data_IF_830058054314
#
_entry.id   IF_830058054314
#
_cell.length_a   1.000
_cell.length_b   1.000
_cell.length_c   1.000
_cell.angle_alpha   90.00
_cell.angle_beta   90.00
_cell.angle_gamma   90.00
#
_symmetry.space_group_name_H-M   'P 1'
#
loop_
_entity.id
_entity.type
_entity.pdbx_description
1 polymer ?
#
# COMPACT_ATOMS: atom_id res chain seq x y z
N UNK A 1 31.36 9.25 8.55
CA UNK A 1 32.98 8.94 8.37
C UNK A 1 33.61 7.31 7.82
N UNK A 2 34.65 7.68 7.00
CA UNK A 2 34.85 6.15 6.16
C UNK A 2 36.01 5.37 6.61
N UNK A 3 35.52 3.91 6.92
CA UNK A 3 36.76 3.10 7.22
C UNK A 3 37.00 2.11 6.39
N UNK A 4 38.08 1.96 6.04
CA UNK A 4 38.33 0.94 4.46
C UNK A 4 39.43 -0.03 4.95
N UNK A 5 39.52 -1.29 4.76
CA UNK A 5 40.92 -2.45 5.48
C UNK A 5 40.51 -3.72 4.85
N UNK A 6 41.71 -4.14 4.62
CA UNK A 6 41.65 -5.69 3.86
C UNK A 6 40.29 -6.58 5.04
N UNK A 7 39.76 -7.28 4.90
CA UNK A 7 38.63 -7.62 5.92
C UNK A 7 39.12 -9.11 6.23
N UNK A 8 40.37 -9.76 5.22
CA UNK A 8 41.09 -10.93 5.20
C UNK A 8 42.13 -10.60 6.62
N UNK A 9 41.84 -9.57 7.15
CA UNK A 9 42.97 -9.65 8.03
C UNK A 9 42.25 -9.43 9.62
N UNK A 10 42.32 -10.53 10.36
CA UNK A 10 41.32 -10.74 11.43
C UNK A 10 41.72 -9.48 12.19
N UNK A 11 42.74 -9.47 12.99
CA UNK A 11 42.98 -8.18 13.92
C UNK A 11 42.58 -7.06 13.16
N UNK A 12 42.84 -6.37 12.07
CA UNK A 12 42.88 -4.91 11.07
C UNK A 12 41.36 -4.87 11.07
N UNK A 13 40.44 -5.97 10.55
CA UNK A 13 38.99 -6.05 10.54
C UNK A 13 38.55 -5.82 12.08
N UNK A 14 38.60 -6.65 12.70
CA UNK A 14 37.82 -6.36 14.24
C UNK A 14 38.21 -4.64 14.87
N UNK A 15 39.66 -3.96 14.94
CA UNK A 15 39.60 -2.62 15.02
C UNK A 15 38.65 -1.55 14.02
N UNK A 16 38.66 -2.15 13.09
CA UNK A 16 37.99 -0.66 12.41
C UNK A 16 36.74 -1.09 12.67
N UNK A 17 35.68 -2.54 12.75
CA UNK A 17 34.46 -2.31 13.53
C UNK A 17 34.36 -2.07 14.57
N UNK A 18 35.01 -2.12 15.51
CA UNK A 18 35.15 -1.83 16.57
C UNK A 18 34.94 -0.13 16.68
N UNK A 19 36.07 0.68 15.74
CA UNK A 19 35.84 2.17 15.60
C UNK A 19 34.51 2.16 15.12
N UNK A 20 34.09 1.64 14.26
CA UNK A 20 33.00 1.99 13.03
C UNK A 20 31.81 1.95 14.23
N UNK A 21 31.62 0.82 15.60
CA UNK A 21 30.74 1.03 16.11
C UNK A 21 30.84 1.60 16.93
N UNK A 22 31.40 2.05 17.95
CA UNK A 22 32.27 3.26 18.93
C UNK A 22 31.99 4.80 18.15
N UNK A 23 32.27 4.88 16.67
CA UNK A 23 31.51 6.09 16.12
C UNK A 23 30.16 6.53 15.71
N UNK A 24 29.11 5.24 15.63
CA UNK A 24 27.76 4.94 15.80
C UNK A 24 27.19 5.30 16.81
N UNK A 25 27.63 4.72 18.21
CA UNK A 25 27.20 4.65 19.50
C UNK A 25 27.49 5.79 19.88
N UNK A 26 28.79 6.84 19.91
CA UNK A 26 29.00 8.07 20.43
C UNK A 26 27.90 9.17 19.79
N UNK A 27 27.29 8.85 19.00
CA UNK A 27 26.35 9.67 18.28
C UNK A 27 26.97 10.91 17.27
N UNK A 28 27.99 10.57 16.65
CA UNK A 28 28.38 10.87 14.99
C UNK A 28 28.33 10.63 14.33
N UNK A 29 26.84 10.28 14.26
CA UNK A 29 26.52 10.01 12.96
C UNK A 29 26.74 8.44 12.05
N UNK A 30 26.46 8.37 10.97
CA UNK A 30 26.35 7.15 9.91
C UNK A 30 28.08 7.04 9.86
N UNK A 31 28.59 5.82 9.60
CA UNK A 31 29.86 5.04 9.39
C UNK A 31 29.39 4.39 8.16
N UNK A 32 30.53 4.30 7.37
CA UNK A 32 30.72 3.22 6.08
C UNK A 32 32.16 2.43 6.35
N UNK A 33 31.70 1.38 6.68
CA UNK A 33 33.04 0.22 6.99
C UNK A 33 32.72 -0.67 5.52
N UNK A 34 34.05 -0.58 5.09
CA UNK A 34 34.31 -1.22 3.59
C UNK A 34 35.76 -2.13 4.19
N UNK A 35 34.67 -3.47 4.15
CA UNK A 35 36.32 -4.45 3.97
C UNK A 35 35.85 -5.20 2.61
N UNK A 36 37.40 -5.41 2.16
CA UNK A 36 37.46 -5.89 1.20
C UNK A 36 38.09 -7.36 1.09
N UNK A 37 37.20 -8.27 0.82
CA UNK A 37 37.06 -9.60 0.97
C UNK A 37 37.10 -10.44 -0.56
N UNK A 38 37.91 -11.55 -0.97
CA UNK A 38 37.49 -12.27 -2.39
C UNK A 38 36.18 -13.07 -2.36
N UNK A 39 36.03 -12.94 -3.42
CA UNK A 39 34.64 -14.17 -3.75
C UNK A 39 35.14 -15.54 -4.21
N UNK A 40 35.48 -16.46 -3.53
CA UNK A 40 36.12 -17.49 -3.53
C UNK A 40 35.30 -18.17 -4.69
N UNK A 41 33.91 -18.07 -4.19
CA UNK A 41 32.89 -19.20 -5.45
C UNK A 41 32.15 -18.28 -6.47
N UNK A 42 31.20 -18.77 -7.07
CA UNK A 42 30.40 -17.73 -7.71
C UNK A 42 29.35 -17.00 -7.39
N UNK A 43 28.64 -16.48 -8.14
CA UNK A 43 27.75 -16.01 -7.33
C UNK A 43 26.75 -16.25 -6.67
N UNK A 44 26.35 -17.34 -7.70
CA UNK A 44 25.07 -18.44 -6.65
C UNK A 44 25.95 -19.89 -6.50
N UNK A 45 26.01 -20.97 -5.74
CA UNK A 45 26.19 -22.26 -6.24
C UNK A 45 26.47 -22.98 -7.44
N UNK A 46 25.55 -22.17 -8.43
CA UNK A 46 25.17 -22.61 -9.56
C UNK A 46 26.18 -22.13 -10.84
N UNK A 47 26.95 -20.86 -10.53
CA UNK A 47 27.75 -20.07 -11.19
C UNK A 47 29.21 -20.73 -11.39
N UNK A 48 29.68 -21.19 -12.49
CA UNK A 48 30.89 -21.41 -12.80
C UNK A 48 31.87 -20.54 -12.85
N UNK A 49 31.76 -19.45 -12.21
CA UNK A 49 33.04 -18.24 -12.87
C UNK A 49 33.16 -18.77 -14.21
N UNK A 50 32.79 -18.39 -15.09
CA UNK A 50 33.48 -18.63 -16.60
C UNK A 50 33.72 -17.37 -16.69
N UNK A 51 33.60 -15.90 -16.60
CA UNK A 51 34.12 -15.17 -16.80
C UNK A 51 35.47 -14.83 -15.92
N UNK A 52 35.90 -15.66 -14.69
CA UNK A 52 37.04 -15.31 -14.44
C UNK A 52 38.39 -16.43 -15.10
N UNK A 53 39.20 -15.76 -15.21
CA UNK A 53 40.22 -16.81 -15.79
C UNK A 53 40.83 -17.38 -14.38
N UNK A 54 42.13 -18.70 -14.40
CA UNK A 54 43.03 -19.46 -13.22
C UNK A 54 43.38 -18.66 -12.72
N UNK A 55 44.27 -17.77 -13.13
CA UNK A 55 44.71 -16.91 -12.20
C UNK A 55 44.11 -15.99 -11.49
N UNK A 56 43.06 -15.02 -11.76
CA UNK A 56 42.36 -14.49 -10.58
C UNK A 56 41.88 -15.35 -9.90
N UNK A 57 41.34 -16.79 -9.91
CA UNK A 57 40.55 -17.61 -9.08
C UNK A 57 41.67 -18.09 -8.22
N UNK A 58 42.90 -18.47 -8.72
CA UNK A 58 43.98 -18.75 -7.95
C UNK A 58 43.90 -17.45 -6.75
N UNK A 59 44.70 -16.11 -7.41
CA UNK A 59 44.70 -15.11 -6.46
C UNK A 59 43.67 -14.87 -5.23
N UNK A 60 42.57 -14.82 -5.66
CA UNK A 60 41.29 -14.90 -4.69
C UNK A 60 41.20 -16.15 -3.93
N UNK A 61 41.42 -17.17 -4.21
CA UNK A 61 41.82 -18.70 -3.12
C UNK A 61 42.66 -17.82 -2.11
N UNK A 62 43.98 -17.54 -2.35
CA UNK A 62 45.34 -17.55 -2.08
C UNK A 62 44.80 -15.92 -0.80
N UNK A 63 43.99 -15.00 -0.94
CA UNK A 63 43.46 -14.66 -0.16
C UNK A 63 42.14 -15.14 0.95
N UNK A 64 41.99 -16.18 0.89
CA UNK A 64 41.19 -16.89 2.06
C UNK A 64 41.58 -16.30 3.14
N UNK A 65 40.67 -15.73 3.95
CA UNK A 65 40.12 -15.16 4.94
C UNK A 65 40.86 -16.48 6.02
N UNK A 66 40.10 -17.95 5.78
CA UNK A 66 39.90 -18.82 7.17
C UNK A 66 41.32 -19.19 7.51
N UNK A 67 42.55 -19.60 6.77
CA UNK A 67 43.54 -19.70 7.08
C UNK A 67 44.59 -18.46 7.79
N UNK A 68 43.66 -17.33 7.27
CA UNK A 68 44.92 -16.03 8.44
C UNK A 68 44.01 -16.23 9.83
N UNK A 69 42.71 -16.24 9.95
CA UNK A 69 41.60 -16.44 11.04
C UNK A 69 42.53 -17.19 12.08
N UNK A 70 42.54 -18.77 11.35
CA UNK A 70 43.23 -19.83 12.10
C UNK A 70 44.20 -19.17 13.16
N UNK A 71 45.40 -18.57 11.84
CA UNK A 71 46.61 -18.06 12.54
C UNK A 71 46.49 -17.28 13.32
N UNK A 72 45.36 -16.79 13.26
CA UNK A 72 45.74 -14.99 14.38
C UNK A 72 44.60 -15.99 16.19
N UNK A 73 44.07 -17.08 16.10
CA UNK A 73 43.28 -17.44 16.78
C UNK A 73 44.26 -18.53 17.66
N UNK A 74 44.80 -19.36 16.89
CA UNK A 74 46.06 -20.23 17.07
C UNK A 74 47.74 -20.16 17.16
N UNK A 75 48.51 -20.17 18.66
CA UNK A 75 47.70 -20.62 19.79
C UNK A 75 47.32 -19.46 21.06
N UNK A 76 46.54 -18.19 20.17
CA UNK A 76 46.98 -17.27 21.14
C UNK A 76 45.72 -17.39 21.96
N UNK A 77 44.43 -17.44 21.66
CA UNK A 77 43.00 -17.79 22.13
C UNK A 77 42.68 -19.43 22.08
N UNK A 78 42.98 -20.21 21.79
CA UNK A 78 42.98 -21.57 21.38
C UNK A 78 43.93 -22.42 20.80
N UNK A 79 43.99 -23.56 21.34
CA UNK A 79 44.69 -24.60 20.54
C UNK A 79 44.45 -25.35 19.60
N UNK A 80 45.10 -26.07 18.86
CA UNK A 80 44.66 -26.58 17.72
C UNK A 80 43.97 -28.11 17.78
N UNK A 81 43.71 -28.77 18.90
CA UNK A 81 42.66 -29.51 19.54
C UNK A 81 41.36 -29.05 19.46
N UNK A 82 41.09 -27.62 20.10
CA UNK A 82 40.26 -26.59 20.34
C UNK A 82 39.72 -26.01 19.23
N UNK A 83 40.50 -25.75 18.25
CA UNK A 83 40.12 -25.52 16.93
C UNK A 83 39.71 -26.32 15.60
N UNK A 84 40.43 -27.81 15.74
CA UNK A 84 39.54 -28.90 15.09
C UNK A 84 38.30 -29.35 15.84
N UNK A 85 38.18 -29.32 16.79
CA UNK A 85 36.50 -29.69 17.79
C UNK A 85 35.68 -28.76 17.03
N UNK A 86 36.06 -27.24 17.19
CA UNK A 86 35.06 -26.58 16.77
C UNK A 86 34.91 -26.47 15.28
N UNK A 87 35.45 -27.04 14.36
CA UNK A 87 35.52 -27.26 12.71
C UNK A 87 34.69 -28.40 13.04
N UNK A 88 34.67 -29.53 13.54
CA UNK A 88 34.22 -30.59 13.44
C UNK A 88 32.94 -30.29 13.68
N UNK A 89 32.24 -29.35 15.01
CA UNK A 89 31.16 -29.22 15.67
C UNK A 89 30.50 -27.91 14.32
N UNK A 90 31.02 -27.59 13.93
CA UNK A 90 30.36 -26.50 12.64
C UNK A 90 29.99 -27.77 11.83
N UNK A 91 30.61 -28.55 11.04
CA UNK A 91 30.71 -29.11 10.54
C UNK A 91 28.93 -30.03 10.21
N UNK A 92 29.33 -30.56 11.49
CA UNK A 92 28.07 -31.84 12.13
C UNK A 92 27.29 -30.71 12.20
N UNK A 93 26.37 -29.44 12.63
CA UNK A 93 25.69 -29.11 12.72
C UNK A 93 25.04 -28.04 11.49
N UNK A 94 25.57 -27.98 10.47
CA UNK A 94 25.19 -27.72 9.35
C UNK A 94 24.63 -28.92 8.76
N UNK A 95 25.36 -30.65 8.57
CA UNK A 95 24.92 -31.55 8.05
C UNK A 95 23.60 -31.81 9.20
N UNK A 96 23.49 -31.53 10.14
CA UNK A 96 22.24 -31.67 10.97
C UNK A 96 20.73 -31.23 10.52
N UNK A 97 21.43 -29.76 10.37
CA UNK A 97 20.39 -28.55 9.92
C UNK A 97 20.29 -29.15 8.39
N UNK A 98 20.72 -28.96 7.55
CA UNK A 98 20.41 -29.87 6.36
C UNK A 98 19.35 -31.08 6.36
N UNK A 99 19.75 -32.32 6.71
CA UNK A 99 19.31 -33.63 7.53
C UNK A 99 17.56 -33.06 7.82
N UNK A 100 17.72 -32.02 8.83
CA UNK A 100 16.24 -31.90 9.32
C UNK A 100 15.58 -31.02 8.34
N UNK A 101 15.93 -30.31 7.49
CA UNK A 101 15.25 -29.74 6.43
C UNK A 101 14.64 -30.82 5.16
N UNK A 102 15.97 -31.73 5.07
CA UNK A 102 15.43 -32.79 3.99
C UNK A 102 14.01 -33.76 3.96
N UNK A 103 13.80 -33.77 6.11
CA UNK A 103 13.21 -34.52 6.57
C UNK A 103 11.78 -33.58 6.36
N UNK A 104 11.57 -32.58 6.31
CA UNK A 104 10.59 -31.79 6.60
C UNK A 104 9.71 -31.63 5.57
N UNK A 105 8.50 -32.19 5.83
CA UNK A 105 7.67 -32.73 4.85
C UNK A 105 6.93 -31.09 4.35
N UNK A 106 6.31 -31.35 3.02
CA UNK A 106 5.87 -29.78 1.66
C UNK A 106 4.60 -29.41 2.77
N UNK A 107 4.83 -28.04 3.19
CA UNK A 107 3.50 -27.07 3.72
C UNK A 107 2.25 -27.95 2.70
N UNK A 108 0.95 -28.10 3.21
CA UNK A 108 -0.15 -28.30 2.81
C UNK A 108 -0.30 -27.29 1.20
N UNK A 109 -1.00 -28.00 0.63
CA UNK A 109 -0.94 -26.52 -0.80
C UNK A 109 -2.43 -25.75 -0.24
N UNK A 110 -3.35 -26.03 0.33
CA UNK A 110 -4.57 -25.22 1.35
C UNK A 110 -4.09 -23.98 2.05
N UNK A 111 -3.20 -24.07 2.51
CA UNK A 111 -1.84 -23.16 3.42
C UNK A 111 -1.34 -21.88 1.83
N UNK A 112 -1.66 -22.36 0.81
CA UNK A 112 -0.68 -21.13 -0.05
C UNK A 112 -1.68 -19.75 0.28
N UNK A 113 -2.53 -19.89 -0.14
CA UNK A 113 -3.47 -18.57 0.30
C UNK A 113 -3.75 -18.06 1.14
N UNK A 114 -3.11 -18.38 2.43
CA UNK A 114 -3.31 -17.69 3.86
C UNK A 114 -1.94 -16.22 3.79
N UNK A 115 -2.31 -15.96 4.78
CA UNK A 115 -1.70 -14.63 5.06
C UNK A 115 -1.48 -13.73 4.12
N UNK A 116 -2.31 -13.58 3.05
CA UNK A 116 -1.98 -12.24 2.01
C UNK A 116 -2.72 -11.05 2.59
N UNK A 117 -3.51 -10.95 3.78
CA UNK A 117 -4.48 -10.20 4.63
C UNK A 117 -4.13 -10.48 6.34
N UNK A 118 -4.06 -10.20 7.12
CA UNK A 118 -4.63 -10.24 8.41
C UNK A 118 -5.77 -10.92 8.47
N UNK A 119 -5.46 -11.95 9.15
CA UNK A 119 -6.56 -13.29 9.28
C UNK A 119 -7.08 -13.31 10.99
N UNK A 120 -8.66 -13.28 10.89
CA UNK A 120 -8.76 -13.99 12.60
C UNK A 120 -7.78 -14.93 12.90
N UNK A 121 -7.38 -15.00 14.60
CA UNK A 121 -6.51 -16.01 14.96
C UNK A 121 -5.34 -16.37 14.95
N UNK A 122 -4.58 -14.90 14.01
CA UNK A 122 -3.29 -15.16 13.93
C UNK A 122 -2.50 -14.00 13.55
N UNK A 123 -1.84 -12.78 14.99
CA UNK A 123 -1.38 -11.89 14.89
C UNK A 123 -0.03 -12.42 13.96
N UNK A 124 0.35 -11.68 13.48
CA UNK A 124 1.86 -11.68 12.81
C UNK A 124 3.04 -11.41 14.33
N UNK A 125 4.32 -12.22 14.06
CA UNK A 125 5.32 -12.10 14.93
C UNK A 125 5.79 -10.52 15.29
N UNK A 126 5.90 -9.62 14.27
CA UNK A 126 6.64 -8.42 14.46
C UNK A 126 5.32 -7.87 13.52
N UNK A 127 5.80 -6.55 13.74
CA UNK A 127 5.25 -5.29 13.39
C UNK A 127 3.61 -4.80 13.27
N UNK A 128 3.49 -3.90 13.22
CA UNK A 128 1.88 -3.14 13.49
C UNK A 128 1.45 -2.97 15.03
N UNK A 129 0.09 -2.69 15.19
CA UNK A 129 -0.03 -2.22 16.42
C UNK A 129 -0.89 -3.37 17.30
N UNK A 130 -1.25 -4.40 16.56
CA UNK A 130 -2.28 -5.23 17.16
C UNK A 130 -0.92 -6.66 18.15
N UNK A 131 -0.10 -7.26 17.44
CA UNK A 131 0.92 -7.93 18.14
C UNK A 131 1.55 -7.27 19.47
N UNK A 132 1.49 -5.38 19.46
CA UNK A 132 2.10 -5.17 21.11
C UNK A 132 1.16 -4.97 21.98
N UNK A 133 -0.21 -5.48 21.86
CA UNK A 133 -1.33 -5.47 22.73
C UNK A 133 -2.25 -4.10 22.73
N UNK A 134 -1.90 -3.28 21.64
CA UNK A 134 -2.79 -2.72 20.88
C UNK A 134 -4.51 -2.98 21.15
N UNK A 135 -5.28 -1.61 21.80
CA UNK A 135 -6.85 -2.50 21.66
C UNK A 135 -7.55 -0.90 20.77
N UNK A 136 -8.22 -1.44 19.77
CA UNK A 136 -8.77 -0.53 19.01
C UNK A 136 -9.66 0.76 19.22
N UNK A 137 -9.88 1.32 19.40
CA UNK A 137 -10.94 2.53 20.45
C UNK A 137 -12.38 1.36 19.43
N UNK A 138 -13.26 1.63 20.47
CA UNK A 138 -15.23 1.44 19.73
C UNK A 138 -15.23 1.91 18.36
N UNK A 139 -15.76 0.84 17.40
CA UNK A 139 -16.28 1.35 16.41
C UNK A 139 -17.43 1.31 16.38
N UNK A 140 -17.99 2.14 15.04
CA UNK A 140 -20.08 1.73 14.83
C UNK A 140 -19.54 2.29 13.27
N UNK A 141 -20.44 1.57 12.48
CA UNK A 141 -21.02 2.10 11.30
C UNK A 141 -22.10 2.63 10.74
N UNK A 142 -23.09 2.92 12.15
CA UNK A 142 -23.57 3.64 12.60
C UNK A 142 -23.53 5.49 12.39
N UNK A 143 -23.84 6.33 11.81
CA UNK A 143 -23.13 7.55 11.63
C UNK A 143 -23.70 8.41 13.09
N UNK A 144 -23.79 9.60 13.70
CA UNK A 144 -24.22 10.42 14.84
C UNK A 144 -23.60 11.99 14.09
N UNK A 145 -24.75 12.26 13.55
CA UNK A 145 -23.97 13.18 12.11
C UNK A 145 -24.01 14.80 13.25
N UNK A 146 -22.91 15.28 13.22
CA UNK A 146 -22.48 16.60 13.76
C UNK A 146 -22.40 18.01 13.12
N UNK A 147 -23.03 18.90 13.23
CA UNK A 147 -22.96 20.77 12.77
C UNK A 147 -23.10 20.68 11.26
N UNK A 148 -22.86 21.71 11.07
CA UNK A 148 -22.86 22.31 9.47
C UNK A 148 -22.13 20.54 8.58
N UNK A 149 -22.81 20.46 7.18
CA UNK A 149 -22.13 19.87 6.14
C UNK A 149 -20.58 20.53 6.28
N UNK A 150 -19.67 19.85 6.15
CA UNK A 150 -18.12 19.91 6.08
C UNK A 150 -17.34 19.34 4.90
N UNK A 151 -16.46 19.97 4.35
CA UNK A 151 -15.41 19.28 2.91
C UNK A 151 -14.99 18.24 3.37
N UNK A 152 -14.35 17.00 2.52
CA UNK A 152 -13.81 16.17 2.67
C UNK A 152 -12.16 16.34 3.29
N UNK A 153 -11.80 17.67 2.92
CA UNK A 153 -10.20 17.88 3.71
C UNK A 153 -10.12 17.66 4.99
N UNK A 154 -11.48 18.90 5.66
CA UNK A 154 -12.05 18.89 7.00
C UNK A 154 -12.07 17.29 7.59
N UNK A 155 -12.93 16.80 6.84
CA UNK A 155 -13.79 15.77 7.33
C UNK A 155 -11.91 14.59 7.57
N UNK A 156 -11.46 13.88 6.60
CA UNK A 156 -10.03 13.24 6.74
C UNK A 156 -9.16 13.83 7.71
N UNK A 157 -8.79 15.74 7.70
CA UNK A 157 -8.37 15.98 9.08
C UNK A 157 -9.03 16.33 10.23
N UNK A 158 -10.26 16.12 10.65
CA UNK A 158 -11.08 15.95 12.25
C UNK A 158 -10.59 14.06 12.58
N UNK A 159 -10.52 13.27 11.44
CA UNK A 159 -10.56 11.90 11.66
C UNK A 159 -9.35 11.22 12.13
N UNK A 160 -7.56 12.49 11.27
CA UNK A 160 -6.05 12.17 11.76
C UNK A 160 -6.10 12.88 12.59
N UNK A 161 -6.78 13.89 13.34
CA UNK A 161 -6.80 14.83 14.89
C UNK A 161 -7.31 13.52 15.78
N UNK A 162 -8.20 12.89 15.60
CA UNK A 162 -9.01 12.60 16.35
C UNK A 162 -7.79 11.01 16.58
N UNK A 163 -7.40 10.41 15.68
CA UNK A 163 -6.39 9.07 15.75
C UNK A 163 -5.04 9.44 15.94
N UNK A 164 -4.68 10.58 15.81
CA UNK A 164 -3.21 11.31 16.58
C UNK A 164 -3.06 11.28 17.82
N UNK A 165 -4.55 11.98 18.42
CA UNK A 165 -5.05 12.11 19.76
C UNK A 165 -5.13 10.75 20.64
N UNK A 166 -5.78 9.93 19.97
CA UNK A 166 -5.43 8.81 20.92
C UNK A 166 -4.82 7.38 20.94
N UNK A 167 -4.23 7.47 20.02
CA UNK A 167 -3.24 6.82 19.48
C UNK A 167 -1.64 6.99 19.44
N UNK A 168 -1.05 6.94 20.36
CA UNK A 168 0.08 7.74 20.74
C UNK A 168 1.71 7.03 19.38
N UNK A 169 1.24 6.16 18.58
CA UNK A 169 1.92 5.35 17.81
C UNK A 169 1.43 5.89 16.21
N UNK A 170 0.58 6.71 16.39
CA UNK A 170 0.35 7.11 14.70
C UNK A 170 1.24 8.43 14.14
N UNK A 171 2.19 8.14 12.89
CA UNK A 171 2.78 9.45 12.50
C UNK A 171 2.05 9.77 10.89
N UNK A 172 2.16 10.73 11.15
CA UNK A 172 1.34 11.80 9.92
C UNK A 172 2.97 12.07 8.91
N UNK A 173 2.91 11.91 7.62
CA UNK A 173 3.84 12.48 7.04
C UNK A 173 4.41 12.21 5.53
N UNK A 174 5.04 13.24 4.96
CA UNK A 174 5.48 13.33 3.88
C UNK A 174 5.82 14.55 3.28
N UNK A 175 5.74 14.72 1.82
CA UNK A 175 6.28 16.29 1.23
C UNK A 175 4.84 17.53 1.87
N UNK A 176 5.77 18.46 2.43
CA UNK A 176 5.23 19.66 2.76
C UNK A 176 3.62 18.98 3.72
N UNK A 177 3.51 17.84 4.57
CA UNK A 177 2.41 17.51 5.15
C UNK A 177 2.99 18.00 6.53
N UNK A 178 3.66 18.71 7.14
CA UNK A 178 4.06 19.09 8.39
C UNK A 178 3.83 20.71 8.42
N UNK A 179 4.43 21.57 8.68
CA UNK A 179 3.81 23.43 8.41
C UNK A 179 2.64 23.42 7.43
N UNK A 180 3.18 23.17 6.43
CA UNK A 180 2.23 23.62 5.11
C UNK A 180 0.58 22.45 5.25
N UNK A 181 0.67 21.27 5.50
CA UNK A 181 -0.41 20.84 5.87
C UNK A 181 -0.75 19.99 4.25
N UNK A 182 0.31 19.74 3.96
CA UNK A 182 0.36 18.90 2.34
C UNK A 182 -0.75 19.62 1.46
N UNK A 183 -0.39 19.32 0.37
CA UNK A 183 -0.40 20.20 -1.08
C UNK A 183 -1.73 20.69 -1.16
N UNK A 184 -2.74 19.99 -0.70
CA UNK A 184 -4.29 20.35 -0.40
C UNK A 184 -4.38 20.81 1.53
N UNK A 185 -3.55 20.98 1.96
CA UNK A 185 -4.03 21.17 3.35
C UNK A 185 -4.67 20.37 4.01
N UNK A 186 -4.55 19.22 3.97
CA UNK A 186 -5.59 18.15 4.36
C UNK A 186 -4.65 18.16 6.31
N UNK A 187 -3.49 18.26 6.35
CA UNK A 187 -2.83 18.05 7.71
C UNK A 187 -2.74 19.49 8.57
N UNK A 188 -2.87 20.18 7.75
CA UNK A 188 -3.21 21.65 8.58
C UNK A 188 -3.27 21.93 9.56
N UNK A 189 -2.36 22.37 10.57
CA UNK A 189 -2.21 22.65 12.10
C UNK A 189 -1.91 21.65 12.83
N UNK A 190 -2.16 20.01 12.02
CA UNK A 190 -1.86 19.43 13.04
C UNK A 190 -0.04 18.67 13.42
N UNK A 191 0.83 19.53 12.90
CA UNK A 191 2.23 19.45 13.65
C UNK A 191 2.29 20.43 14.67
N UNK A 192 1.56 21.85 14.21
CA UNK A 192 1.33 22.57 15.67
C UNK A 192 0.82 22.06 16.88
N UNK A 193 -0.30 21.19 16.64
CA UNK A 193 -0.83 20.09 17.93
C UNK A 193 0.24 19.36 18.84
N UNK A 194 0.68 17.98 17.45
CA UNK A 194 1.33 17.18 18.11
C UNK A 194 2.82 17.07 17.52
N UNK A 195 3.35 18.11 17.48
CA UNK A 195 4.89 18.51 17.17
C UNK A 195 5.27 17.38 16.26
N UNK A 196 6.66 18.13 15.85
CA UNK A 196 7.42 17.29 14.59
C UNK A 196 7.78 16.01 14.96
N UNK A 197 7.82 15.16 16.03
CA UNK A 197 8.18 13.87 16.53
C UNK A 197 6.60 12.87 15.54
N UNK A 198 5.41 13.86 15.64
CA UNK A 198 4.47 12.99 14.88
C UNK A 198 3.58 13.64 13.64
N UNK A 199 4.04 14.75 13.32
CA UNK A 199 3.77 15.22 12.00
C UNK A 199 4.78 15.84 11.64
N UNK A 200 5.30 15.51 10.60
CA UNK A 200 6.54 15.86 9.50
C UNK A 200 6.84 15.84 8.27
N UNK A 201 7.67 16.91 8.13
CA UNK A 201 8.21 16.67 6.46
C UNK A 201 9.14 16.02 6.47
N UNK A 202 8.89 14.98 4.89
CA UNK A 202 10.14 14.43 4.21
C UNK A 202 11.04 14.74 3.33
N UNK A 203 12.51 14.38 3.37
CA UNK A 203 12.85 14.30 1.96
C UNK A 203 11.65 14.30 0.65
N UNK A 204 12.41 14.45 -0.59
CA UNK A 204 11.83 14.66 -1.99
C UNK A 204 11.91 13.09 -2.09
N UNK A 205 11.93 12.52 -1.69
CA UNK A 205 11.67 10.80 -2.19
C UNK A 205 10.72 9.97 -1.87
N UNK A 206 9.59 9.36 -2.69
CA UNK A 206 8.83 8.43 -2.29
C UNK A 206 9.18 7.14 -2.41
N UNK A 207 10.18 6.62 -2.63
CA UNK A 207 10.45 5.61 -1.91
C UNK A 207 11.67 5.54 -0.90
N UNK A 208 11.67 6.47 -0.33
CA UNK A 208 12.25 6.80 0.71
C UNK A 208 10.81 7.22 1.66
N UNK A 209 9.85 7.59 1.13
CA UNK A 209 8.60 7.67 2.06
C UNK A 209 8.58 6.35 2.71
N UNK A 210 8.26 5.62 1.53
CA UNK A 210 7.24 4.21 1.52
C UNK A 210 8.18 3.32 2.66
N UNK A 211 9.42 3.29 2.18
CA UNK A 211 10.21 2.34 2.82
C UNK A 211 10.90 2.66 4.30
N UNK A 212 10.62 3.61 4.44
CA UNK A 212 10.31 4.47 5.91
C UNK A 212 9.00 3.96 6.79
N UNK A 213 8.48 4.12 6.24
CA UNK A 213 6.76 3.55 6.40
C UNK A 213 6.88 2.35 6.53
N UNK A 214 7.60 1.24 6.30
CA UNK A 214 7.68 -0.04 5.99
C UNK A 214 8.47 -0.71 7.47
N UNK A 215 10.04 0.12 7.43
CA UNK A 215 10.38 0.09 9.15
C UNK A 215 10.00 0.25 10.32
N UNK A 216 8.95 1.40 10.12
CA UNK A 216 8.37 2.29 11.27
C UNK A 216 7.19 1.06 11.73
N UNK A 217 6.24 0.59 10.67
CA UNK A 217 5.30 -0.41 11.15
C UNK A 217 5.80 -1.69 11.24
N UNK A 218 7.10 -2.50 11.25
CA UNK A 218 7.63 -3.57 11.40
C UNK A 218 8.24 -3.04 13.00
N UNK A 219 8.55 -1.94 13.59
CA UNK A 219 8.72 -1.10 15.00
C UNK A 219 7.92 -1.16 15.56
N UNK A 220 6.61 -1.23 15.38
CA UNK A 220 5.05 -1.74 15.86
C UNK A 220 4.39 0.15 15.91
N UNK A 221 4.46 0.91 14.81
CA UNK A 221 4.17 2.31 14.94
C UNK A 221 2.95 1.94 13.84
N UNK A 222 2.24 2.93 13.73
CA UNK A 222 1.12 3.51 12.59
C UNK A 222 1.54 4.37 11.81
N UNK A 223 2.28 4.15 10.98
CA UNK A 223 2.36 5.20 9.61
C UNK A 223 1.64 5.44 9.07
N UNK A 224 1.45 6.72 8.43
CA UNK A 224 0.41 7.74 7.67
C UNK A 224 1.00 8.42 6.90
N UNK A 225 1.91 8.00 6.03
CA UNK A 225 2.76 8.47 5.01
C UNK A 225 1.78 9.29 3.46
N UNK A 226 1.59 10.36 3.44
CA UNK A 226 1.39 11.11 2.32
C UNK A 226 2.45 11.34 0.97
N UNK A 227 2.01 10.43 -0.10
CA UNK A 227 2.54 10.97 -1.41
C UNK A 227 1.58 11.90 -2.03
N UNK A 228 2.39 12.76 -2.73
CA UNK A 228 1.07 14.06 -2.95
C UNK A 228 0.39 13.94 -3.74
N UNK A 229 0.80 12.88 -5.41
CA UNK A 229 0.14 12.90 -6.29
C UNK A 229 0.37 11.41 -6.41
N UNK A 230 -0.90 10.42 -6.90
CA UNK A 230 -0.46 9.18 -7.28
C UNK A 230 0.67 9.09 -8.20
N UNK A 231 0.77 9.71 -9.13
CA UNK A 231 1.75 9.36 -10.05
C UNK A 231 3.34 9.07 -9.63
N UNK A 232 3.59 10.14 -8.04
CA UNK A 232 4.64 10.11 -7.54
C UNK A 232 4.74 8.91 -6.84
N UNK A 233 4.03 7.77 -7.04
CA UNK A 233 4.31 6.52 -6.35
C UNK A 233 4.55 6.00 -7.02
N UNK A 234 5.09 5.98 -8.45
CA UNK A 234 5.77 4.91 -9.71
C UNK A 234 7.75 4.37 -8.95
N UNK A 235 7.89 5.51 -8.51
CA UNK A 235 9.34 5.38 -8.07
C UNK A 235 9.53 4.55 -6.94
N UNK A 236 8.22 4.46 -6.17
CA UNK A 236 7.94 3.68 -5.39
C UNK A 236 7.75 2.18 -4.93
N UNK A 237 7.91 1.67 -6.40
CA UNK A 237 6.80 0.60 -6.61
C UNK A 237 7.44 -0.56 -6.14
N UNK A 238 8.59 -0.59 -6.01
CA UNK A 238 9.53 -2.07 -5.36
C UNK A 238 9.50 -1.39 -3.93
N UNK A 239 9.65 -0.71 -3.55
CA UNK A 239 8.94 -0.60 -1.78
C UNK A 239 7.28 -1.12 -1.41
N UNK A 240 6.53 -0.45 -2.42
CA UNK A 240 5.61 -1.40 -2.18
C UNK A 240 4.95 -2.47 -2.14
N UNK A 241 5.39 -3.06 -3.16
CA UNK A 241 5.36 -4.77 -3.68
C UNK A 241 6.32 -5.27 -2.85
N UNK A 242 7.22 -5.00 -1.93
CA UNK A 242 8.34 -5.31 -0.95
C UNK A 242 6.86 -5.74 0.58
N UNK A 243 6.54 -4.61 0.56
CA UNK A 243 5.44 -3.99 1.85
C UNK A 243 4.11 -5.14 1.70
N UNK A 244 3.67 -5.26 0.49
CA UNK A 244 1.97 -5.74 0.48
C UNK A 244 2.21 -7.29 0.81
N UNK A 245 3.48 -7.46 -0.66
CA UNK A 245 3.78 -9.56 0.09
C UNK A 245 4.46 -9.65 1.54
N UNK A 246 4.83 -8.89 2.35
CA UNK A 246 5.72 -9.13 3.46
C UNK A 246 5.10 -10.17 4.15
N UNK A 247 3.65 -10.14 4.34
CA UNK A 247 3.09 -10.79 5.45
C UNK A 247 3.08 -12.26 4.82
N UNK A 248 2.58 -12.57 3.74
CA UNK A 248 2.77 -13.42 3.00
C UNK A 248 3.99 -14.11 2.74
N UNK A 249 4.84 -13.92 2.51
CA UNK A 249 6.66 -14.24 1.62
C UNK A 249 7.11 -14.75 3.14
N UNK A 250 6.86 -13.81 4.19
CA UNK A 250 7.58 -14.60 5.81
C UNK A 250 6.75 -15.41 6.35
N UNK A 251 5.44 -16.13 5.95
CA UNK A 251 4.51 -16.83 6.88
C UNK A 251 3.93 -16.30 7.87
N UNK A 252 3.84 -14.96 8.20
CA UNK A 252 2.73 -14.14 9.08
C UNK A 252 4.54 -13.55 10.34
N UNK A 253 5.80 -13.74 9.73
CA UNK A 253 6.38 -13.26 10.90
C UNK A 253 6.65 -11.96 10.93
N UNK A 254 6.21 -11.21 9.87
CA UNK A 254 6.66 -9.65 10.00
C UNK A 254 5.68 -9.36 8.84
N UNK A 255 4.46 -7.74 9.45
CA UNK A 255 3.74 -7.34 8.34
C UNK A 255 3.82 -5.87 8.77
N UNK A 256 4.10 -5.15 7.85
CA UNK A 256 3.93 -3.68 7.81
C UNK A 256 2.51 -2.70 7.39
N UNK A 257 1.42 -2.83 8.48
CA UNK A 257 0.05 -2.08 8.37
C UNK A 257 0.79 -0.75 8.31
N UNK A 258 0.15 0.32 7.24
CA UNK A 258 0.06 1.72 7.21
C UNK A 258 -0.93 1.95 6.53
N UNK A 259 -0.92 3.35 6.13
CA UNK A 259 -2.14 4.18 5.41
C UNK A 259 -1.72 4.89 4.61
N UNK A 260 -1.41 4.18 3.56
CA UNK A 260 -0.67 5.62 2.60
C UNK A 260 -1.77 6.53 1.69
N UNK A 261 -1.98 7.59 2.10
CA UNK A 261 -2.40 8.27 1.19
C UNK A 261 -1.99 8.83 0.23
N UNK A 262 -3.21 8.84 -0.97
CA UNK A 262 -2.48 9.71 -2.24
C UNK A 262 -4.13 10.53 -2.68
N UNK A 263 -3.51 11.56 -3.25
CA UNK A 263 -4.68 12.25 -4.52
C UNK A 263 -4.42 11.72 -5.20
N UNK A 264 -5.92 11.68 -5.92
CA UNK A 264 -6.09 11.07 -7.28
C UNK A 264 -7.12 11.53 -8.00
N UNK A 265 -7.32 11.29 -9.36
CA UNK A 265 -7.82 11.88 -10.16
C UNK A 265 -8.14 13.65 -10.30
N UNK A 266 -9.07 13.91 -11.38
CA UNK A 266 -9.10 15.04 -12.29
C UNK A 266 -9.16 16.54 -11.28
N UNK A 267 -9.14 17.47 -11.73
CA UNK A 267 -9.28 18.62 -10.73
C UNK A 267 -8.83 19.81 -11.63
N UNK A 268 -10.10 20.89 -11.86
CA UNK A 268 -10.35 22.04 -12.75
C UNK A 268 -9.79 22.11 -13.97
N UNK A 269 -8.45 21.45 -14.20
CA UNK A 269 -7.55 21.36 -14.89
C UNK A 269 -7.05 19.69 -15.66
N UNK A 270 -6.33 19.41 -16.31
CA UNK A 270 -5.69 17.90 -16.57
C UNK A 270 -3.92 18.27 -16.41
N UNK A 271 -3.57 16.99 -16.32
CA UNK A 271 -2.08 16.88 -16.74
C UNK A 271 -2.16 15.19 -16.51
N UNK A 272 -0.92 14.87 -17.55
CA UNK A 272 -0.52 13.38 -17.02
C UNK A 272 0.21 12.88 -15.89
N UNK A 273 0.53 13.61 -15.07
CA UNK A 273 1.16 13.94 -13.57
C UNK A 273 0.48 13.50 -12.47
N UNK A 274 -1.07 14.87 -12.09
CA UNK A 274 -1.62 15.01 -11.22
C UNK A 274 -2.95 14.48 -11.68
N UNK A 275 -3.58 14.05 -12.35
CA UNK A 275 -5.34 14.05 -12.54
C UNK A 275 -5.28 12.01 -13.19
N UNK A 276 -4.37 11.58 -13.32
CA UNK A 276 -4.77 10.13 -12.87
C UNK A 276 -5.13 9.70 -12.11
N UNK A 277 -6.37 8.86 -11.66
CA UNK A 277 -6.49 7.58 -11.31
C UNK A 277 -5.44 6.68 -10.83
N UNK A 278 -5.36 5.50 -11.58
CA UNK A 278 -4.92 4.42 -11.75
C UNK A 278 -4.65 3.20 -11.03
N UNK A 279 -5.32 3.29 -10.06
CA UNK A 279 -6.34 2.57 -9.22
C UNK A 279 -5.98 0.93 -9.51
N UNK A 280 -6.05 0.61 -10.58
CA UNK A 280 -5.75 -0.44 -10.97
C UNK A 280 -4.34 -1.17 -10.08
N UNK A 281 -3.39 -0.65 -10.69
CA UNK A 281 -1.80 -0.72 -10.36
C UNK A 281 -2.03 -1.35 -8.93
N UNK A 282 -2.65 -0.76 -8.16
CA UNK A 282 -2.59 -1.23 -6.23
C UNK A 282 -3.96 -1.98 -5.93
N UNK A 283 -4.77 -2.14 -7.24
CA UNK A 283 -5.57 -3.24 -6.80
C UNK A 283 -5.07 -4.67 -7.25
N UNK A 284 -3.89 -5.02 -8.02
CA UNK A 284 -3.09 -5.39 -8.59
C UNK A 284 -1.94 -6.04 -7.62
N UNK A 285 -1.40 -5.08 -6.52
CA UNK A 285 -0.77 -5.79 -5.55
C UNK A 285 -1.26 -6.22 -4.69
N UNK A 286 -0.91 -7.34 -4.75
CA UNK A 286 -1.15 -8.51 -3.40
C UNK A 286 -0.83 -7.81 -2.31
N UNK A 287 -1.53 -8.21 -1.44
CA UNK A 287 -1.73 -7.62 0.11
C UNK A 287 -2.00 -6.31 0.77
N UNK A 288 -2.65 -5.26 -0.47
CA UNK A 288 -2.63 -3.82 -0.50
C UNK A 288 -4.75 -3.98 -0.13
N UNK A 289 -5.20 -3.39 0.87
CA UNK A 289 -6.28 -3.16 0.33
C UNK A 289 -6.49 -1.57 -0.19
N UNK A 290 -7.67 -1.14 -1.13
CA UNK A 290 -7.68 -0.18 -1.31
C UNK A 290 -9.00 0.51 -1.62
N UNK A 291 -9.22 1.94 -1.00
CA UNK A 291 -10.15 2.76 -0.52
C UNK A 291 -10.44 3.67 -1.52
N UNK A 292 -11.57 4.17 -2.15
CA UNK A 292 -11.84 4.90 -3.07
C UNK A 292 -13.19 6.08 -2.41
N UNK A 293 -12.88 6.33 -1.64
CA UNK A 293 -14.36 7.23 -0.58
C UNK A 293 -14.84 8.16 -1.73
N UNK A 294 -16.16 8.26 -1.77
CA UNK A 294 -16.73 9.46 -2.78
C UNK A 294 -17.44 10.66 -1.97
N UNK A 295 -17.10 10.42 -0.45
CA UNK A 295 -17.95 11.64 0.05
C UNK A 295 -16.63 12.10 1.50
N UNK A 296 -17.36 13.27 2.22
CA UNK A 296 -16.83 13.39 3.52
C UNK A 296 -17.17 12.09 4.56
N UNK A 297 -17.95 11.64 4.55
CA UNK A 297 -18.25 10.43 5.31
C UNK A 297 -17.58 9.22 5.48
N UNK A 298 -18.03 8.78 3.94
CA UNK A 298 -17.03 7.85 3.41
C UNK A 298 -15.98 7.59 3.45
N UNK A 299 -15.06 8.86 3.83
CA UNK A 299 -13.65 9.18 3.96
C UNK A 299 -13.36 9.38 5.50
N UNK A 300 -14.36 9.80 6.26
CA UNK A 300 -13.84 9.19 7.56
C UNK A 300 -14.10 7.94 7.93
N UNK A 301 -14.94 7.18 7.52
CA UNK A 301 -15.31 5.87 7.94
C UNK A 301 -14.35 4.70 7.54
N UNK A 302 -14.09 4.92 6.04
CA UNK A 302 -13.03 4.20 5.81
C UNK A 302 -11.33 4.37 6.42
N UNK A 303 -11.04 5.94 6.44
CA UNK A 303 -9.89 6.15 6.89
C UNK A 303 -9.65 5.15 8.35
N UNK A 304 -10.39 5.47 9.33
CA UNK A 304 -10.53 5.34 10.24
C UNK A 304 -10.74 3.29 10.38
N UNK A 305 -11.03 2.86 9.44
CA UNK A 305 -11.05 1.47 9.41
C UNK A 305 -9.92 1.10 8.85
N UNK A 306 -9.46 1.80 8.34
CA UNK A 306 -7.87 1.75 7.67
C UNK A 306 -6.78 1.61 9.00
N UNK A 307 -6.59 2.86 9.66
CA UNK A 307 -5.68 3.46 11.30
C UNK A 307 -5.82 2.48 12.07
N UNK A 308 -6.97 1.40 11.92
CA UNK A 308 -7.50 0.91 13.21
C UNK A 308 -7.31 -0.37 12.76
N UNK A 309 -6.74 -0.95 11.58
CA UNK A 309 -7.04 -2.23 10.78
C UNK A 309 -5.21 -2.47 10.85
N UNK A 310 -4.87 -3.64 10.52
CA UNK A 310 -3.85 -4.77 10.30
C UNK A 310 -3.49 -4.92 9.39
N UNK A 311 -3.99 -4.23 7.93
CA UNK A 311 -3.46 -4.75 6.60
C UNK A 311 -2.72 -3.27 6.04
N UNK A 312 -1.76 -2.98 4.52
CA UNK A 312 -1.57 -2.04 4.55
C UNK A 312 -2.54 -1.30 3.62
N UNK A 313 -2.86 0.00 4.03
CA UNK A 313 -4.02 0.48 2.74
C UNK A 313 -3.56 1.59 1.77
N UNK A 314 -4.09 1.63 0.83
CA UNK A 314 -4.02 2.36 -0.30
C UNK A 314 -5.12 3.20 -0.51
N UNK A 315 -5.32 4.60 1.03
CA UNK A 315 -6.12 5.18 0.61
C UNK A 315 -6.26 6.95 0.06
N UNK A 316 -7.12 6.28 -1.56
CA UNK A 316 -7.39 7.61 -2.98
C UNK A 316 -7.96 8.51 -2.33
N UNK A 317 -7.28 9.42 -2.46
CA UNK A 317 -8.04 10.78 -1.97
C UNK A 317 -8.29 11.68 -3.24
N UNK A 318 -9.81 11.56 -3.61
CA UNK A 318 -9.79 12.62 -5.35
C UNK A 318 -9.89 13.72 -5.38
N UNK A 319 -9.07 14.42 -5.71
CA UNK A 319 -8.72 16.04 -5.98
C UNK A 319 -10.18 16.75 -5.63
N UNK A 320 -10.69 16.51 -6.69
CA UNK A 320 -11.91 17.18 -7.13
C UNK A 320 -12.95 17.00 -6.22
N UNK A 321 -13.27 15.88 -5.45
CA UNK A 321 -13.66 16.13 -4.13
C UNK A 321 -13.57 16.06 -3.03
N UNK A 322 -12.15 16.60 -2.62
CA UNK A 322 -11.69 16.89 -1.36
C UNK A 322 -12.68 18.30 -1.10
N UNK A 323 -12.83 19.28 -1.62
CA UNK A 323 -13.70 20.41 -1.75
C UNK A 323 -14.96 20.65 -2.58
N UNK A 324 -15.38 19.54 -3.30
CA UNK A 324 -16.40 19.87 -3.59
C UNK A 324 -17.94 19.69 -2.68
N UNK A 325 -18.74 20.87 -3.57
CA UNK A 325 -19.81 20.62 -2.45
C UNK A 325 -20.57 19.22 -2.50
N UNK A 326 -20.93 18.98 -3.67
CA UNK A 326 -21.37 17.41 -3.68
C UNK A 326 -20.73 16.72 -2.65
N UNK A 327 -19.65 17.15 -2.69
CA UNK A 327 -18.77 15.91 -1.65
C UNK A 327 -19.54 15.85 0.10
N UNK A 328 -19.73 17.18 0.31
CA UNK A 328 -19.83 17.57 1.39
C UNK A 328 -21.01 16.56 2.75
N UNK A 329 -20.66 16.58 3.99
CA UNK A 329 -21.58 15.33 4.89
C UNK A 329 -21.38 16.21 6.56
N UNK A 330 -22.44 16.09 6.84
CA UNK A 330 -21.88 16.19 8.46
C UNK A 330 -21.00 15.88 8.96
N UNK A 331 -20.45 15.51 10.00
CA UNK A 331 -19.04 14.83 10.68
C UNK A 331 -19.97 13.71 11.21
N UNK A 332 -19.57 12.19 10.92
CA UNK A 332 -20.38 11.27 11.29
C UNK A 332 -19.91 10.67 13.11
N UNK A 333 -19.09 11.67 13.57
CA UNK A 333 -18.38 11.39 14.85
C UNK A 333 -17.01 10.50 15.25
N UNK A 334 -16.79 10.97 16.37
CA UNK A 334 -15.21 10.05 16.25
C UNK A 334 -15.20 8.42 16.30
N UNK A 335 -16.33 7.82 16.69
CA UNK A 335 -16.55 6.45 16.23
C UNK A 335 -16.92 5.68 15.30
N UNK A 336 -17.10 6.06 14.29
CA UNK A 336 -17.77 5.97 12.96
C UNK A 336 -16.56 5.10 11.66
N UNK A 337 -17.08 3.97 11.66
CA UNK A 337 -16.06 3.18 10.59
C UNK A 337 -16.69 2.59 9.64
N UNK A 338 -16.14 2.19 8.35
CA UNK A 338 -16.93 1.27 7.52
C UNK A 338 -15.81 0.39 7.14
N UNK A 339 -16.61 -1.03 7.40
CA UNK A 339 -16.13 -2.07 6.52
C UNK A 339 -15.53 -1.59 5.44
N UNK A 340 -14.58 -2.47 4.96
CA UNK A 340 -14.12 -2.39 3.92
C UNK A 340 -14.73 -3.27 2.88
N UNK A 341 -15.05 -3.57 1.36
CA UNK A 341 -15.68 -4.53 0.78
C UNK A 341 -17.37 -4.39 0.92
N UNK A 342 -17.45 -3.31 1.38
CA UNK A 342 -19.47 -2.88 1.86
C UNK A 342 -19.62 -1.98 0.81
N UNK A 343 -19.91 -1.89 -0.14
CA UNK A 343 -20.84 -0.64 -1.22
C UNK A 343 -22.02 -0.07 -0.82
N UNK A 344 -21.68 1.14 -1.14
CA UNK A 344 -23.42 1.38 -0.75
C UNK A 344 -24.10 1.73 -1.92
N UNK A 345 -25.61 1.67 -1.74
CA UNK A 345 -26.46 1.88 -2.23
C UNK A 345 -26.71 3.60 -2.36
N UNK A 346 -26.35 4.21 -3.72
CA UNK A 346 -26.69 5.49 -3.57
C UNK A 346 -28.29 5.98 -3.94
N UNK A 347 -28.84 5.58 -4.53
CA UNK A 347 -30.37 5.38 -5.16
C UNK A 347 -30.52 4.07 -5.14
N UNK A 348 -32.31 3.91 -5.24
CA UNK A 348 -32.49 2.25 -5.70
C UNK A 348 -33.28 2.69 -7.19
N UNK A 349 -33.73 1.55 -7.98
CA UNK A 349 -33.80 1.60 -9.35
C UNK A 349 -34.32 0.08 -10.20
N UNK A 350 -35.11 0.05 -10.75
CA UNK A 350 -35.40 -1.45 -11.01
C UNK A 350 -35.05 -1.57 -12.59
N UNK A 351 -34.50 -0.19 -13.72
CA UNK A 351 -34.27 -0.60 -15.12
C UNK A 351 -32.77 -0.86 -15.27
N UNK A 352 -32.00 -0.39 -14.39
CA UNK A 352 -30.61 -0.34 -14.89
C UNK A 352 -29.23 -0.72 -13.38
N UNK A 353 -28.88 -1.12 -13.29
CA UNK A 353 -27.47 -0.81 -12.21
C UNK A 353 -26.60 -0.43 -12.77
N UNK A 354 -26.29 1.05 -12.06
CA UNK A 354 -24.76 1.72 -12.22
C UNK A 354 -23.83 1.26 -11.12
N UNK A 355 -22.48 1.31 -11.52
CA UNK A 355 -21.75 1.05 -10.57
C UNK A 355 -21.03 1.83 -10.97
N UNK A 356 -20.05 2.21 -10.05
CA UNK A 356 -18.87 3.39 -9.80
C UNK A 356 -18.24 3.87 -9.05
N UNK A 357 -17.59 4.68 -8.41
CA UNK A 357 -16.84 4.83 -7.37
C UNK A 357 -16.11 6.38 -7.36
N UNK A 358 -15.59 7.10 -6.15
CA UNK A 358 -14.97 8.29 -5.78
C UNK A 358 -15.60 9.49 -6.81
N UNK A 359 -15.55 10.04 -8.00
CA UNK A 359 -15.73 11.44 -8.61
C UNK A 359 -17.10 11.12 -9.33
N UNK A 360 -17.20 10.07 -9.95
CA UNK A 360 -17.73 9.34 -10.78
C UNK A 360 -19.59 9.38 -10.11
N UNK A 361 -19.16 8.92 -9.05
CA UNK A 361 -20.85 8.31 -7.94
C UNK A 361 -21.57 9.95 -8.39
N UNK A 362 -21.56 11.09 -8.43
CA UNK A 362 -21.92 12.29 -8.24
C UNK A 362 -22.58 12.40 -9.66
N UNK A 363 -21.62 12.40 -10.53
CA UNK A 363 -22.13 12.54 -12.13
C UNK A 363 -23.23 11.11 -12.12
N UNK A 364 -22.74 10.08 -11.84
CA UNK A 364 -24.02 8.82 -12.06
C UNK A 364 -25.24 9.47 -11.76
N UNK A 365 -25.76 10.04 -10.77
CA UNK A 365 -26.66 10.66 -9.74
C UNK A 365 -27.43 11.67 -10.70
N UNK A 366 -26.85 12.71 -10.80
CA UNK A 366 -26.90 13.49 -11.89
C UNK A 366 -27.28 13.23 -13.19
N UNK A 367 -26.74 12.58 -14.20
CA UNK A 367 -27.37 10.96 -14.67
C UNK A 367 -28.38 10.66 -14.95
N UNK A 368 -28.48 9.93 -13.92
CA UNK A 368 -29.90 9.12 -13.76
C UNK A 368 -30.58 10.03 -13.57
N UNK A 369 -30.97 11.65 -13.24
CA UNK A 369 -31.99 12.36 -13.03
C UNK A 369 -32.55 12.90 -14.24
N UNK A 370 -30.90 13.28 -15.33
CA UNK A 370 -31.02 13.45 -16.26
C UNK A 370 -31.79 12.54 -17.39
N UNK A 371 -31.61 11.33 -17.43
CA UNK A 371 -32.18 10.33 -17.94
C UNK A 371 -33.50 10.02 -17.80
N UNK A 372 -34.29 9.86 -16.85
CA UNK A 372 -35.85 9.81 -15.98
C UNK A 372 -35.59 8.24 -16.07
N UNK A 373 -34.64 6.99 -16.16
CA UNK A 373 -34.81 5.88 -15.80
C UNK A 373 -34.62 5.85 -14.14
N UNK A 374 -35.04 4.77 -13.92
CA UNK A 374 -35.28 4.23 -12.27
C UNK A 374 -33.99 3.58 -12.38
N UNK A 375 -32.72 4.06 -11.88
CA UNK A 375 -31.61 3.69 -11.62
C UNK A 375 -31.25 2.98 -9.85
N UNK A 376 -30.53 1.72 -10.35
CA UNK A 376 -30.02 1.53 -9.02
C UNK A 376 -28.94 1.96 -9.02
N UNK A 377 -27.74 2.87 -8.18
CA UNK A 377 -26.46 3.45 -8.36
C UNK A 377 -25.91 2.57 -6.92
N UNK A 378 -24.72 2.18 -7.22
CA UNK A 378 -23.94 1.20 -6.45
C UNK A 378 -22.52 2.11 -6.80
N UNK A 379 -22.31 2.47 -5.18
CA UNK A 379 -21.17 3.42 -5.20
C UNK A 379 -19.93 2.25 -4.17
N UNK A 380 -18.81 1.99 -4.80
CA UNK A 380 -18.18 0.30 -4.57
C UNK A 380 -17.50 0.56 -3.19
N UNK A 381 -17.02 2.09 -3.15
CA UNK A 381 -16.42 2.41 -1.83
C UNK A 381 -14.74 1.98 -1.28
N UNK A 382 -14.56 0.91 -1.79
CA UNK A 382 -13.61 -0.12 -2.05
C UNK A 382 -13.22 -0.72 -2.85
N UNK A 383 -12.20 -0.85 -3.79
CA UNK A 383 -12.09 -1.49 -4.92
C UNK A 383 -10.85 -3.36 -4.33
N UNK A 384 -10.60 -3.19 -3.13
CA UNK A 384 -9.79 -4.05 -3.05
C UNK A 384 -10.01 -4.58 -1.44
N UNK A 385 -10.48 -5.16 -0.57
CA UNK A 385 -11.72 -6.17 -1.93
C UNK A 385 -13.62 -5.14 -2.37
N UNK A 386 -14.12 -5.16 -3.10
CA UNK A 386 -15.07 -4.78 -3.69
C UNK A 386 -16.37 -5.43 -3.19
N UNK A 387 -17.20 -5.12 -3.48
CA UNK A 387 -18.67 -5.87 -2.94
C UNK A 387 -19.27 -6.17 -3.84
N UNK A 388 -18.69 -7.39 -4.87
CA UNK A 388 -18.75 -8.40 -5.70
C UNK A 388 -20.65 -8.92 -5.46
N UNK A 389 -20.83 -9.18 -4.21
CA UNK A 389 -22.39 -9.52 -3.94
C UNK A 389 -23.63 -8.58 -4.14
N UNK A 390 -23.15 -7.25 -3.31
CA UNK A 390 -24.00 -6.36 -3.89
C UNK A 390 -23.95 -5.93 -4.85
N UNK A 391 -23.05 -5.86 -6.18
CA UNK A 391 -23.17 -5.60 -7.52
C UNK A 391 -23.96 -6.87 -8.44
N UNK A 392 -23.74 -8.14 -8.31
CA UNK A 392 -24.63 -9.06 -8.59
C UNK A 392 -26.07 -9.41 -8.29
N UNK A 393 -26.18 -8.83 -6.84
CA UNK A 393 -27.51 -9.32 -6.65
C UNK A 393 -28.01 -7.29 -6.98
N UNK A 394 -27.65 -6.32 -7.54
CA UNK A 394 -28.54 -5.46 -8.24
C UNK A 394 -28.53 -5.57 -9.62
N UNK A 395 -27.55 -6.46 -10.46
CA UNK A 395 -27.77 -6.96 -11.45
C UNK A 395 -28.61 -7.62 -11.92
N UNK A 396 -28.63 -8.52 -11.15
CA UNK A 396 -30.32 -9.61 -11.55
C UNK A 396 -31.06 -9.55 -11.07
N UNK A 397 -31.59 -8.27 -10.38
CA UNK A 397 -32.83 -7.22 -10.66
C UNK A 397 -32.91 -6.42 -11.30
N UNK A 398 -31.90 -5.63 -11.77
CA UNK A 398 -32.38 -4.63 -13.06
C UNK A 398 -32.24 -5.13 -14.51
N UNK A 399 -31.16 -6.27 -14.36
CA UNK A 399 -31.32 -6.90 -15.82
C UNK A 399 -30.17 -6.32 -16.70
N UNK A 400 -29.54 -5.03 -16.38
CA UNK A 400 -28.55 -4.49 -16.77
C UNK A 400 -27.42 -3.59 -16.29
N UNK A 401 -25.87 -3.71 -16.87
CA UNK A 401 -25.22 -3.13 -15.96
C UNK A 401 -24.66 -2.02 -16.60
N UNK A 402 -24.05 -0.60 -16.61
CA UNK A 402 -23.66 0.10 -16.85
C UNK A 402 -21.79 0.44 -15.69
N UNK A 403 -21.17 0.20 -15.85
CA UNK A 403 -20.26 0.57 -15.40
C UNK A 403 -19.61 2.09 -15.96
N UNK A 404 -19.05 3.41 -14.82
CA UNK A 404 -18.59 4.02 -14.78
C UNK A 404 -17.70 4.52 -13.89
N UNK A 405 -16.46 5.06 -14.23
CA UNK A 405 -14.91 5.40 -13.96
C UNK A 405 -14.25 6.31 -14.89
N UNK A 406 -13.52 7.18 -14.18
CA UNK A 406 -12.76 7.80 -15.20
C UNK A 406 -11.39 7.91 -15.09
N UNK A 407 -10.82 6.33 -14.51
CA UNK A 407 -9.53 5.49 -15.02
C UNK A 407 -9.56 5.52 -16.68
N UNK A 408 -8.88 4.56 -17.52
CA UNK A 408 -8.50 4.74 -18.59
C UNK A 408 -9.56 3.32 -19.16
N UNK A 409 -9.90 2.92 -20.45
CA UNK A 409 -10.88 1.80 -20.89
C UNK A 409 -9.80 0.95 -20.91
N UNK A 410 -8.75 0.62 -21.39
CA UNK A 410 -8.13 -0.46 -21.78
C UNK A 410 -7.70 -0.92 -20.10
N UNK A 411 -7.54 -2.11 -19.34
CA UNK A 411 -7.14 -2.73 -18.24
C UNK A 411 -7.69 -1.85 -16.83
N UNK A 412 -8.59 -1.22 -17.37
CA UNK A 412 -9.19 -0.69 -16.43
C UNK A 412 -10.02 -1.19 -15.39
N UNK A 413 -10.14 -1.01 -13.83
CA UNK A 413 -11.15 -1.96 -12.94
C UNK A 413 -12.74 -2.27 -13.30
N UNK A 414 -13.53 -1.13 -14.08
CA UNK A 414 -14.46 -1.81 -14.86
C UNK A 414 -14.60 -2.84 -15.82
N UNK A 415 -13.21 -3.45 -16.02
CA UNK A 415 -12.72 -4.73 -16.85
C UNK A 415 -13.16 -6.11 -15.97
N UNK A 416 -12.78 -5.83 -14.88
CA UNK A 416 -13.15 -6.87 -13.78
C UNK A 416 -14.46 -7.10 -13.31
N UNK A 417 -14.82 -5.77 -12.80
CA UNK A 417 -16.20 -5.96 -12.82
C UNK A 417 -17.28 -6.90 -14.02
N UNK A 418 -16.80 -6.28 -15.46
CA UNK A 418 -17.75 -6.67 -16.35
C UNK A 418 -17.24 -8.08 -16.70
N UNK A 419 -16.36 -8.53 -16.08
CA UNK A 419 -16.18 -10.05 -16.30
C UNK A 419 -16.74 -11.15 -15.74
N UNK A 420 -16.97 -10.52 -13.99
CA UNK A 420 -17.39 -11.17 -13.01
C UNK A 420 -18.80 -10.83 -13.76
N UNK A 421 -19.33 -9.99 -13.83
CA UNK A 421 -21.15 -9.80 -13.80
C UNK A 421 -21.15 -10.83 -15.59
N UNK A 422 -20.32 -11.25 -16.38
CA UNK A 422 -20.24 -11.87 -17.68
C UNK A 422 -20.35 -13.29 -16.98
N UNK A 423 -19.78 -13.32 -16.30
CA UNK A 423 -19.89 -15.16 -15.68
C UNK A 423 -20.57 -15.36 -14.99
N UNK A 424 -21.12 -14.21 -14.40
CA UNK A 424 -22.11 -15.11 -13.14
C UNK A 424 -23.45 -14.31 -13.10
N UNK A 425 -23.20 -13.52 -13.90
CA UNK A 425 -25.13 -13.09 -14.10
C UNK A 425 -25.49 -12.74 -15.59
N UNK A 426 -24.58 -13.84 -16.21
CA UNK A 426 -24.96 -13.55 -18.31
C UNK A 426 -26.41 -13.81 -17.92
N UNK A 427 -27.32 -15.13 -17.72
CA UNK A 427 -28.70 -15.41 -17.64
C UNK A 427 -29.30 -14.63 -17.74
N UNK A 428 -29.13 -13.13 -16.33
CA UNK A 428 -29.98 -12.28 -15.92
C UNK A 428 -30.21 -11.04 -17.06
N UNK A 429 -29.23 -10.95 -17.77
CA UNK A 429 -29.08 -9.62 -18.51
C UNK A 429 -29.84 -9.90 -19.80
N UNK A 430 -30.74 -8.49 -19.87
CA UNK A 430 -31.38 -8.28 -21.24
C UNK A 430 -30.55 -7.35 -22.19
N UNK A 431 -29.21 -6.60 -21.64
CA UNK A 431 -28.61 -5.82 -22.33
C UNK A 431 -27.03 -6.21 -22.37
N UNK A 432 -26.37 -6.08 -23.23
CA UNK A 432 -24.48 -6.06 -23.01
C UNK A 432 -24.40 -5.28 -21.75
N UNK A 433 -23.43 -5.44 -21.10
CA UNK A 433 -22.57 -4.61 -20.08
C UNK A 433 -22.10 -3.59 -20.42
N UNK A 434 -22.08 -2.34 -20.21
CA UNK A 434 -21.58 -1.34 -20.82
C UNK A 434 -20.11 -0.63 -19.71
N UNK A 435 -19.38 -0.33 -20.85
CA UNK A 435 -18.33 0.69 -19.71
C UNK A 435 -18.39 1.61 -19.98
N UNK A 436 -18.18 3.23 -19.50
CA UNK A 436 -18.30 4.26 -19.88
C UNK A 436 -17.05 4.82 -19.24
N UNK A 437 -15.97 5.21 -19.77
CA UNK A 437 -14.48 5.79 -19.42
C UNK A 437 -13.84 6.85 -19.93
N UNK A 438 -12.93 7.17 -19.29
CA UNK A 438 -11.84 7.96 -19.58
C UNK A 438 -11.24 7.06 -21.06
N UNK A 439 -11.06 8.09 -22.21
CA UNK A 439 -10.45 7.09 -23.61
C UNK A 439 -8.60 7.13 -23.01
N UNK A 440 -8.33 6.04 -23.69
CA UNK A 440 -6.84 5.82 -23.37
C UNK A 440 -5.89 7.25 -24.01
N UNK A 441 -6.07 8.17 -23.59
CA UNK A 441 -4.68 8.86 -23.46
C UNK A 441 -5.07 9.99 -22.14
N UNK A 442 -3.63 10.49 -21.78
CA UNK A 442 -3.38 11.51 -20.71
C UNK A 442 -3.89 12.17 -20.35
N UNK A 443 -4.81 12.65 -19.45
CA UNK A 443 -5.56 13.45 -18.74
C UNK A 443 -5.23 15.00 -19.66
N UNK A 444 -6.09 15.74 -20.19
CA UNK A 444 -5.69 17.16 -21.18
C UNK A 444 -5.80 18.28 -20.12
N UNK A 445 -4.91 19.03 -20.17
CA UNK A 445 -4.55 20.30 -19.93
C UNK A 445 -5.65 21.54 -19.45
N UNK A 446 -6.36 21.40 -21.39
CA UNK A 446 -7.34 22.33 -21.40
C UNK A 446 -8.61 22.02 -20.78
N UNK A 447 -9.37 23.02 -19.77
CA UNK A 447 -10.28 22.57 -19.14
C UNK A 447 -11.51 21.43 -20.07
N UNK A 448 -11.76 22.08 -21.04
CA UNK A 448 -12.94 22.14 -21.87
C UNK A 448 -12.71 20.29 -22.60
N UNK A 449 -11.29 19.91 -22.92
CA UNK A 449 -10.89 18.40 -23.97
C UNK A 449 -11.03 17.88 -22.41
N UNK A 450 -10.38 18.41 -21.27
CA UNK A 450 -10.71 17.16 -19.84
C UNK A 450 -11.72 16.99 -19.68
N UNK A 451 -13.04 17.51 -19.69
CA UNK A 451 -14.48 17.83 -19.71
C UNK A 451 -15.40 16.68 -20.45
N UNK A 452 -14.32 17.17 -21.39
CA UNK A 452 -14.71 15.78 -23.32
C UNK A 452 -13.90 14.58 -22.77
N UNK A 453 -13.10 14.11 -22.71
CA UNK A 453 -12.60 13.19 -22.15
C UNK A 453 -13.28 12.12 -21.23
N UNK A 454 -13.83 12.96 -19.83
CA UNK A 454 -14.13 12.45 -18.60
C UNK A 454 -15.66 11.55 -19.20
N UNK A 455 -15.82 10.69 -18.89
CA UNK A 455 -17.50 10.53 -18.79
C UNK A 455 -18.60 11.84 -18.21
N UNK A 456 -19.09 12.85 -19.31
CA UNK A 456 -19.95 13.44 -18.95
C UNK A 456 -21.05 12.99 -18.15
N UNK A 457 -22.01 14.03 -17.65
CA UNK A 457 -23.47 13.61 -17.19
C UNK A 457 -24.25 13.24 -18.75
N UNK A 458 -24.25 13.68 -19.85
CA UNK A 458 -24.64 13.77 -20.91
C UNK A 458 -24.29 12.35 -21.58
N UNK A 459 -23.00 12.07 -21.39
CA UNK A 459 -22.60 10.74 -21.79
C UNK A 459 -22.91 9.85 -20.92
N UNK A 460 -23.71 9.79 -19.90
CA UNK A 460 -23.75 8.63 -19.18
C UNK A 460 -24.99 8.55 -19.21
N UNK A 461 -26.24 9.59 -19.38
CA UNK A 461 -27.36 9.37 -19.55
C UNK A 461 -27.75 8.89 -20.75
N UNK A 462 -27.15 9.21 -21.97
CA UNK A 462 -27.67 9.08 -23.22
C UNK A 462 -27.04 7.41 -23.54
N UNK A 463 -25.82 6.92 -22.39
CA UNK A 463 -25.71 5.59 -22.57
C UNK A 463 -26.39 4.36 -21.24
N UNK A 464 -27.37 5.45 -20.70
CA UNK A 464 -28.17 5.01 -19.53
C UNK A 464 -29.79 4.85 -20.58
N UNK A 465 -29.92 5.63 -21.25
CA UNK A 465 -31.13 5.38 -22.38
C UNK A 465 -31.05 4.42 -23.53
N UNK A 466 -29.89 4.33 -23.89
CA UNK A 466 -29.13 3.32 -25.03
C UNK A 466 -29.46 2.07 -24.29
N UNK A 467 -29.34 1.59 -22.97
CA UNK A 467 -29.39 -0.03 -22.27
C UNK A 467 -30.52 -0.06 -21.98
N UNK A 468 -31.19 0.93 -21.69
CA UNK A 468 -33.31 0.61 -21.07
C UNK A 468 -33.23 0.37 -22.00
N UNK A 469 -33.17 0.52 -23.72
CA UNK A 469 -33.91 0.57 -24.58
C UNK A 469 -33.55 -0.93 -25.57
N UNK A 470 -32.93 -1.72 -24.98
CA UNK A 470 -32.96 -3.08 -25.74
C UNK A 470 -34.09 -3.99 -25.03
#
# INVERSE_FOLDING_TARGET
RVLDGDGTEPAHAADLIADAVGHARAGNGPALLRLTVPRLQGHSFQDTQAYKNEAVKAAEWARDPLPKLKAHLVPAIMNEAEWANTEAEAKDAVARAARSADQRPVSSPDQVTRNVFSEAGGLQTQGGLWNSGYIAPPSTDAPKPEGARINMITAIRRTLDHELAVNPRVLVFGEDVGPKGGVHGVTLGLQEKYGVERVFDTSLSEEGIIGRAVGMAIAGLMPVPEIQFRKYADPACEQINDCGTMRWRTANRFAAPMVVRMPVGFFKCGDPWHSMTNEVQFVHAPGWRVACPSNAEDAVGLLRTALRGNDPVMFLEHRNMLDAASARRPYPGGDFALPFGVARRVSEGDDITIVSWGAMVERCEAAAQRSGASCEIIDLRTLAPWDRDAVLASVRRTHRCLIVHEDIGTGGFGAEIAAVVADEAFLDLDAPIARLTMPDIPSPHHPDLMEWALPSIDRIAAKIAELVAF
#
